data_IF_980654399754
#
_entry.id   IF_980654399754
#
_cell.length_a   1.000
_cell.length_b   1.000
_cell.length_c   1.000
_cell.angle_alpha   90.00
_cell.angle_beta   90.00
_cell.angle_gamma   90.00
#
_symmetry.space_group_name_H-M   'P 1'
#
loop_
_entity.id
_entity.type
_entity.pdbx_description
1 polymer ?
#
# COMPACT_ATOMS: atom_id res chain seq x y z
N UNK A 1 31.35 0.48 -38.57
CA UNK A 1 30.54 -0.42 -38.78
C UNK A 1 30.41 -0.85 -37.02
N UNK A 2 29.56 -0.38 -36.17
CA UNK A 2 29.16 -0.31 -34.91
C UNK A 2 29.10 -1.72 -34.64
N UNK A 3 29.94 -2.31 -33.77
CA UNK A 3 29.41 -3.89 -33.27
C UNK A 3 29.14 -3.21 -31.69
N UNK A 4 28.32 -3.70 -31.23
CA UNK A 4 27.32 -3.44 -29.97
C UNK A 4 27.44 -4.93 -29.27
N UNK A 5 28.88 -5.26 -28.59
CA UNK A 5 28.82 -5.82 -27.49
C UNK A 5 28.48 -5.05 -26.26
N UNK A 6 27.28 -5.91 -26.12
CA UNK A 6 26.70 -5.09 -24.80
C UNK A 6 27.01 -6.27 -23.70
N UNK A 7 27.40 -5.68 -22.72
CA UNK A 7 28.52 -6.46 -21.51
C UNK A 7 27.58 -6.74 -20.51
N UNK A 8 26.94 -8.03 -20.84
CA UNK A 8 26.19 -8.54 -19.37
C UNK A 8 27.03 -9.05 -18.56
N UNK A 9 27.30 -8.45 -17.13
CA UNK A 9 28.22 -8.84 -16.02
C UNK A 9 26.83 -9.60 -15.41
N UNK A 10 27.24 -10.77 -15.38
CA UNK A 10 26.30 -11.68 -13.99
C UNK A 10 27.75 -12.03 -13.17
N UNK A 11 26.87 -11.16 -12.18
CA UNK A 11 27.75 -11.83 -11.02
C UNK A 11 27.08 -12.74 -10.70
N UNK A 12 28.14 -13.88 -10.36
CA UNK A 12 27.82 -15.51 -9.79
C UNK A 12 28.42 -15.02 -8.54
N UNK A 13 27.17 -15.19 -7.15
CA UNK A 13 27.90 -15.41 -5.81
C UNK A 13 27.92 -16.61 -5.29
N UNK A 14 29.00 -17.44 -5.06
CA UNK A 14 29.65 -18.48 -4.83
C UNK A 14 28.59 -18.81 -3.31
N UNK A 15 27.71 -20.19 -3.30
CA UNK A 15 27.45 -20.41 -2.33
C UNK A 15 28.20 -20.95 -1.49
N UNK A 16 28.11 -20.57 -0.36
CA UNK A 16 29.12 -20.84 1.33
C UNK A 16 28.54 -21.77 1.90
N UNK A 17 28.45 -23.39 1.63
CA UNK A 17 27.60 -24.21 2.88
C UNK A 17 28.73 -23.87 3.58
N UNK A 18 28.47 -23.25 4.58
CA UNK A 18 29.05 -23.42 6.47
C UNK A 18 27.84 -23.06 7.18
N UNK A 19 27.26 -24.30 7.76
CA UNK A 19 26.54 -23.99 8.82
C UNK A 19 27.25 -23.81 10.29
N UNK A 20 27.13 -21.94 10.47
CA UNK A 20 27.32 -21.82 11.82
C UNK A 20 26.32 -21.19 12.49
N UNK A 21 25.64 -22.15 13.11
CA UNK A 21 24.47 -21.14 13.71
C UNK A 21 24.75 -20.58 15.13
N UNK A 22 25.04 -19.67 14.69
CA UNK A 22 24.53 -18.59 16.18
C UNK A 22 24.71 -17.13 16.02
N UNK A 23 23.94 -16.60 15.58
CA UNK A 23 23.79 -15.09 15.99
C UNK A 23 22.50 -14.53 15.92
N UNK A 24 21.81 -14.22 16.95
CA UNK A 24 20.33 -13.59 17.50
C UNK A 24 20.55 -12.55 16.15
N UNK A 25 20.23 -12.54 14.88
CA UNK A 25 20.11 -11.40 13.94
C UNK A 25 18.63 -11.01 14.20
N UNK A 26 18.11 -10.64 15.07
CA UNK A 26 17.32 -9.18 15.32
C UNK A 26 17.08 -8.75 13.83
N UNK A 27 16.01 -9.45 12.84
CA UNK A 27 15.23 -8.72 11.59
C UNK A 27 14.95 -7.40 12.44
N UNK A 28 16.05 -6.42 11.98
CA UNK A 28 15.41 -5.38 11.59
C UNK A 28 14.46 -4.84 10.42
N UNK A 29 13.08 -4.43 10.39
CA UNK A 29 12.66 -4.58 9.60
C UNK A 29 12.99 -3.06 9.56
N UNK A 30 12.78 -2.97 8.42
CA UNK A 30 13.48 -1.53 7.17
C UNK A 30 12.43 -0.61 7.97
N UNK A 31 12.82 0.92 8.54
CA UNK A 31 11.85 1.67 8.91
C UNK A 31 11.38 1.88 7.86
N UNK A 32 9.91 2.03 8.05
CA UNK A 32 9.05 2.23 6.38
C UNK A 32 9.14 3.30 7.10
N UNK A 33 9.53 4.51 5.75
CA UNK A 33 9.36 5.87 5.30
C UNK A 33 8.54 6.35 5.34
N UNK A 34 7.68 6.96 6.41
CA UNK A 34 7.29 8.02 7.25
C UNK A 34 6.54 9.12 5.62
N UNK A 35 4.94 8.72 4.87
CA UNK A 35 4.87 9.86 4.00
C UNK A 35 4.23 10.48 4.65
N UNK A 36 4.72 12.08 4.24
CA UNK A 36 3.97 13.02 5.23
C UNK A 36 2.56 13.13 5.31
N UNK A 37 1.82 12.18 4.37
CA UNK A 37 0.40 12.38 3.64
C UNK A 37 -0.50 11.12 3.93
N UNK A 38 0.27 10.00 5.03
CA UNK A 38 0.11 8.70 4.96
C UNK A 38 0.41 8.34 6.32
N UNK A 39 -0.77 8.51 7.31
CA UNK A 39 -0.24 7.63 8.86
C UNK A 39 -0.68 6.49 8.85
N UNK A 40 -1.20 5.77 7.96
CA UNK A 40 -1.15 4.34 7.69
C UNK A 40 -1.31 3.51 6.28
N UNK A 41 -0.75 2.69 5.99
CA UNK A 41 -0.94 1.74 5.15
C UNK A 41 -2.02 0.89 4.65
N UNK A 42 -2.95 0.89 4.01
CA UNK A 42 -3.99 -0.45 3.78
C UNK A 42 -3.57 -1.56 3.07
N UNK A 43 -3.65 -2.33 2.96
CA UNK A 43 -3.16 -3.29 1.95
C UNK A 43 -4.75 -3.70 1.42
N UNK A 44 -5.26 -3.11 0.38
CA UNK A 44 -6.02 -3.96 -0.58
C UNK A 44 -5.86 -5.40 -1.64
N UNK A 45 -6.82 -5.97 -1.94
CA UNK A 45 -6.69 -7.05 -2.95
C UNK A 45 -6.61 -5.94 -4.36
N UNK A 46 -5.86 -6.81 -5.42
CA UNK A 46 -5.51 -6.14 -6.82
C UNK A 46 -6.46 -5.91 -7.28
N UNK A 47 -7.81 -6.78 -7.25
CA UNK A 47 -8.67 -6.02 -8.27
C UNK A 47 -9.80 -5.10 -7.62
N UNK A 48 -9.70 -4.71 -6.14
CA UNK A 48 -10.00 -3.47 -5.63
C UNK A 48 -9.17 -2.22 -5.99
N UNK A 49 -8.02 -2.61 -5.98
CA UNK A 49 -6.81 -1.33 -6.45
C UNK A 49 -7.08 -0.57 -7.70
N UNK A 50 -7.09 -1.76 -8.67
CA UNK A 50 -7.75 -1.70 -10.05
C UNK A 50 -8.70 -0.65 -9.75
N UNK A 51 -10.28 -1.24 -9.47
CA UNK A 51 -11.27 0.19 -10.04
C UNK A 51 -11.07 1.52 -8.53
N UNK A 52 -10.00 1.20 -7.47
CA UNK A 52 -10.02 3.00 -6.96
C UNK A 52 -8.78 2.92 -8.05
N UNK A 53 -8.43 2.94 -8.84
CA UNK A 53 -7.44 3.73 -10.15
C UNK A 53 -8.20 4.10 -10.85
N UNK A 54 -9.33 3.47 -11.40
CA UNK A 54 -10.38 3.60 -12.83
C UNK A 54 -11.09 4.81 -11.22
N UNK A 55 -11.73 4.91 -10.83
CA UNK A 55 -12.36 6.10 -9.60
C UNK A 55 -11.79 7.09 -9.77
N UNK A 56 -10.17 6.87 -9.18
CA UNK A 56 -9.66 8.19 -9.66
C UNK A 56 -8.94 8.71 -10.68
N UNK A 57 -8.95 8.35 -11.78
CA UNK A 57 -9.02 8.57 -12.83
C UNK A 57 -10.27 9.12 -13.77
N UNK A 58 -11.62 9.29 -12.91
CA UNK A 58 -13.02 9.14 -13.50
C UNK A 58 -13.51 10.50 -12.67
N UNK A 59 -13.08 10.51 -11.15
CA UNK A 59 -13.29 11.22 -10.65
C UNK A 59 -11.96 12.50 -10.84
N UNK A 60 -11.27 12.82 -11.38
CA UNK A 60 -9.75 13.54 -11.28
C UNK A 60 -9.09 13.92 -9.57
N UNK A 61 -9.45 12.88 -9.16
CA UNK A 61 -8.76 12.88 -8.18
C UNK A 61 -7.23 12.97 -7.85
N UNK A 62 -6.36 13.27 -7.05
CA UNK A 62 -4.99 13.05 -6.93
C UNK A 62 -4.98 11.77 -6.23
N UNK A 63 -5.33 11.63 -4.93
CA UNK A 63 -5.17 10.79 -4.19
C UNK A 63 -5.83 9.96 -4.08
N UNK A 64 -5.53 8.33 -3.77
CA UNK A 64 -6.41 7.56 -3.59
C UNK A 64 -7.43 7.83 -2.40
N UNK A 65 -6.75 8.26 -1.22
CA UNK A 65 -7.05 8.83 0.40
C UNK A 65 -8.48 8.99 -0.39
N UNK A 66 -8.76 10.40 -1.22
CA UNK A 66 -9.63 11.34 -1.30
C UNK A 66 -10.70 10.35 -1.92
N UNK A 67 -10.72 9.41 -2.89
CA UNK A 67 -11.62 8.36 -3.64
C UNK A 67 -12.57 7.68 -1.88
N UNK A 68 -11.26 7.38 -0.78
CA UNK A 68 -11.43 6.05 -0.07
C UNK A 68 -12.51 7.14 0.80
N UNK A 69 -12.73 8.62 1.46
CA UNK A 69 -13.05 9.15 2.07
C UNK A 69 -14.52 9.44 1.45
N UNK A 70 -14.35 9.76 0.36
CA UNK A 70 -15.76 9.86 -1.13
C UNK A 70 -16.84 8.46 -0.96
N UNK A 71 -15.87 7.11 -1.05
CA UNK A 71 -16.90 6.26 -0.68
C UNK A 71 -17.37 5.87 0.39
N UNK A 72 -16.79 6.33 2.15
CA UNK A 72 -16.76 6.32 3.02
C UNK A 72 -18.45 7.08 3.27
N UNK A 73 -17.97 8.21 2.87
CA UNK A 73 -19.12 9.61 2.92
C UNK A 73 -20.75 8.77 2.63
N UNK A 74 -20.69 8.59 1.21
CA UNK A 74 -21.59 7.97 0.19
C UNK A 74 -22.35 6.92 0.81
N UNK A 75 -21.31 6.10 1.19
CA UNK A 75 -22.55 4.52 1.95
C UNK A 75 -23.06 5.11 3.82
N UNK A 76 -21.94 5.52 4.36
CA UNK A 76 -22.84 6.67 5.29
C UNK A 76 -23.53 7.10 5.29
N UNK A 77 -24.10 8.20 3.90
CA UNK A 77 -25.30 8.92 3.72
C UNK A 77 -26.43 8.47 3.32
N UNK A 78 -25.81 7.60 2.55
CA UNK A 78 -27.17 6.39 1.35
C UNK A 78 -27.83 5.30 2.08
N UNK A 79 -26.74 4.05 2.57
CA UNK A 79 -27.12 3.06 2.77
C UNK A 79 -27.20 2.55 4.46
N UNK A 80 -26.68 3.58 5.21
CA UNK A 80 -26.75 3.09 6.84
C UNK A 80 -27.99 3.71 7.28
N UNK A 81 -28.65 2.92 8.15
CA UNK A 81 -30.35 3.75 9.16
C UNK A 81 -29.31 4.66 9.86
N UNK A 82 -30.13 5.45 10.62
CA UNK A 82 -30.39 6.32 11.41
C UNK A 82 -29.29 5.84 12.63
N UNK A 83 -29.65 5.08 13.00
CA UNK A 83 -29.11 3.66 14.21
C UNK A 83 -27.89 3.55 14.05
N UNK A 84 -27.56 3.20 12.53
CA UNK A 84 -26.00 2.95 12.24
C UNK A 84 -25.09 4.35 12.15
N UNK A 85 -25.95 5.06 11.67
CA UNK A 85 -25.21 6.39 11.29
C UNK A 85 -24.84 6.70 12.90
N UNK A 86 -26.02 7.67 13.94
CA UNK A 86 -25.08 7.60 15.02
C UNK A 86 -23.81 6.61 15.57
N UNK A 87 -24.35 5.39 15.41
CA UNK A 87 -23.16 4.03 16.25
C UNK A 87 -21.79 4.60 15.26
N UNK A 88 -21.99 4.62 13.72
CA UNK A 88 -20.76 5.02 12.95
C UNK A 88 -19.84 6.54 13.46
N UNK A 89 -20.77 7.47 14.02
CA UNK A 89 -20.40 8.54 14.50
C UNK A 89 -19.71 8.18 15.72
N UNK A 90 -20.29 7.94 16.65
CA UNK A 90 -19.97 7.60 18.23
C UNK A 90 -18.26 6.88 18.18
N UNK A 91 -18.01 5.64 17.06
CA UNK A 91 -16.82 5.17 16.61
C UNK A 91 -15.73 6.18 15.98
N UNK A 92 -16.20 7.31 15.38
CA UNK A 92 -15.50 7.82 14.67
C UNK A 92 -14.91 9.01 15.40
N UNK A 93 -15.23 9.81 16.08
CA UNK A 93 -15.47 11.08 17.23
C UNK A 93 -14.55 10.77 18.37
N UNK A 94 -13.56 9.99 18.52
CA UNK A 94 -12.92 9.32 19.71
C UNK A 94 -11.39 10.42 19.22
#
# INVERSE_FOLDING_TARGET
MENKNNSFVVTVTPITDNLDLNTDKKLQAPEKKKFKNQEGSIKVPNESKVELEALMKITKKKFTHEIIDLLINNYVEKELTTEQKMKFKLLTEL
#
